data_IF_347222398385
#
_entry.id   IF_347222398385
#
_cell.length_a   1.000
_cell.length_b   1.000
_cell.length_c   1.000
_cell.angle_alpha   90.00
_cell.angle_beta   90.00
_cell.angle_gamma   90.00
#
_symmetry.space_group_name_H-M   'P 1'
#
loop_
_entity.id
_entity.type
_entity.pdbx_description
1 polymer ?
#
# COMPACT_ATOMS: atom_id res chain seq x y z
N UNK A 1 8.25 -82.99 2.53
CA UNK A 1 7.37 -82.46 3.56
C UNK A 1 7.91 -81.00 3.33
N UNK A 2 7.50 -80.23 3.14
CA UNK A 2 6.14 -79.38 3.01
C UNK A 2 5.61 -79.44 4.42
N UNK A 3 5.30 -78.31 5.31
CA UNK A 3 5.15 -76.95 4.50
C UNK A 3 5.39 -75.85 5.33
N UNK A 4 5.76 -74.85 5.23
CA UNK A 4 5.48 -73.51 5.38
C UNK A 4 4.62 -72.64 6.99
N UNK A 5 5.40 -71.52 7.08
CA UNK A 5 5.20 -70.44 7.88
C UNK A 5 4.14 -69.94 8.45
N UNK A 6 4.85 -69.13 9.40
CA UNK A 6 3.85 -68.12 10.82
C UNK A 6 2.67 -67.10 10.03
N UNK A 7 1.63 -66.97 9.79
CA UNK A 7 0.62 -65.77 9.22
C UNK A 7 1.01 -64.51 9.66
N UNK A 8 0.97 -63.55 9.29
CA UNK A 8 0.45 -62.25 9.59
C UNK A 8 0.32 -61.47 10.88
N UNK A 9 1.85 -60.79 10.76
CA UNK A 9 1.24 -59.64 11.96
C UNK A 9 0.34 -58.36 10.79
N UNK A 10 -0.55 -58.23 10.81
CA UNK A 10 -1.60 -57.31 10.21
C UNK A 10 -1.14 -56.19 11.46
N UNK A 11 0.27 -55.49 11.76
CA UNK A 11 -0.17 -54.13 12.16
C UNK A 11 -0.29 -52.91 11.28
N UNK A 12 -1.96 -52.70 11.37
CA UNK A 12 -1.87 -51.40 10.55
C UNK A 12 -1.64 -50.20 10.22
N UNK A 13 -1.01 -50.21 9.38
CA UNK A 13 -0.47 -48.36 9.10
C UNK A 13 -1.88 -47.65 8.99
N UNK A 14 -1.26 -46.76 10.27
CA UNK A 14 -2.43 -45.37 11.26
C UNK A 14 -1.40 -44.54 10.30
N UNK A 15 -0.82 -43.97 9.33
CA UNK A 15 -0.60 -42.74 9.38
C UNK A 15 -2.17 -42.16 9.50
N UNK A 16 -1.66 -41.22 10.37
CA UNK A 16 -2.57 -39.81 9.94
C UNK A 16 -2.23 -39.01 9.19
N UNK A 17 -3.62 -38.95 8.44
CA UNK A 17 -3.39 -38.34 7.27
C UNK A 17 -4.06 -36.65 8.09
N UNK A 18 -3.05 -35.67 8.00
CA UNK A 18 -3.32 -34.34 8.75
C UNK A 18 -4.03 -33.73 7.47
N UNK A 19 -5.39 -33.26 7.27
CA UNK A 19 -5.39 -32.77 6.08
C UNK A 19 -4.64 -31.26 5.74
N UNK A 20 -4.06 -31.52 5.15
CA UNK A 20 -3.19 -30.36 4.60
C UNK A 20 -4.28 -28.72 4.27
N UNK A 21 -4.50 -27.61 5.38
CA UNK A 21 -5.60 -26.70 5.34
C UNK A 21 -5.02 -26.29 3.57
N UNK A 22 -5.57 -26.57 2.97
CA UNK A 22 -5.94 -25.76 1.68
C UNK A 22 -6.15 -24.22 1.83
N UNK A 23 -5.15 -23.29 2.07
CA UNK A 23 -5.24 -22.12 2.19
C UNK A 23 -5.86 -21.22 0.73
N UNK A 24 -6.94 -20.95 0.92
CA UNK A 24 -8.03 -20.47 0.06
C UNK A 24 -7.28 -18.96 -0.33
N UNK A 25 -6.84 -19.04 -1.49
CA UNK A 25 -6.08 -17.66 -1.62
C UNK A 25 -7.41 -16.74 -2.21
N UNK A 26 -7.96 -16.01 -1.40
CA UNK A 26 -9.23 -15.07 -1.45
C UNK A 26 -8.17 -13.91 -1.85
N UNK A 27 -8.58 -13.18 -3.60
CA UNK A 27 -8.26 -12.34 -4.14
C UNK A 27 -8.71 -11.05 -3.13
N UNK A 28 -7.47 -10.30 -2.90
CA UNK A 28 -7.57 -8.71 -2.27
C UNK A 28 -8.39 -8.02 -3.37
N UNK A 29 -10.11 -8.17 -3.86
CA UNK A 29 -10.36 -7.53 -4.42
C UNK A 29 -10.24 -5.63 -3.84
N UNK A 30 -9.05 -5.38 -4.62
CA UNK A 30 -9.19 -3.54 -4.17
C UNK A 30 -10.16 -2.70 -5.02
N UNK A 31 -11.08 -2.81 -3.87
CA UNK A 31 -12.32 -1.94 -4.00
C UNK A 31 -11.38 -0.40 -3.82
N UNK A 32 -11.72 0.52 -4.76
CA UNK A 32 -11.16 1.77 -5.02
C UNK A 32 -12.31 2.49 -5.14
N UNK A 33 -13.07 2.37 -4.31
CA UNK A 33 -14.35 3.26 -4.16
C UNK A 33 -14.17 4.76 -3.69
N UNK A 34 -13.64 5.39 -4.60
CA UNK A 34 -13.95 7.27 -4.55
C UNK A 34 -14.90 7.70 -3.55
N UNK A 35 -15.07 7.73 -2.53
CA UNK A 35 -16.00 9.02 -2.25
C UNK A 35 -15.85 9.15 -0.55
N UNK A 36 -14.80 11.01 -0.78
CA UNK A 36 -14.60 11.95 0.15
C UNK A 36 -15.64 12.79 -0.54
N UNK A 37 -16.83 12.84 -0.32
CA UNK A 37 -17.47 14.08 -0.52
C UNK A 37 -17.49 14.94 0.54
N UNK A 38 -16.12 15.94 0.95
CA UNK A 38 -16.71 17.11 1.66
C UNK A 38 -17.97 17.75 1.85
N UNK A 39 -19.07 18.07 2.84
CA UNK A 39 -19.99 18.83 2.66
C UNK A 39 -18.84 20.19 3.13
N UNK A 40 -18.80 20.68 2.03
CA UNK A 40 -17.93 22.69 2.17
C UNK A 40 -18.70 23.18 2.86
N UNK A 41 -18.22 23.66 4.40
CA UNK A 41 -19.23 24.66 5.08
C UNK A 41 -19.51 25.80 4.73
N UNK A 42 -20.79 25.79 3.94
CA UNK A 42 -20.93 27.36 3.82
C UNK A 42 -20.91 28.10 4.86
N UNK A 43 -20.13 28.82 5.00
CA UNK A 43 -20.42 30.14 5.90
C UNK A 43 -20.74 31.48 5.56
N UNK A 44 -22.68 31.31 5.37
CA UNK A 44 -23.13 32.28 4.81
C UNK A 44 -22.63 33.45 5.76
N UNK A 45 -22.82 34.80 5.03
CA UNK A 45 -21.93 36.14 5.41
C UNK A 45 -23.58 36.31 6.37
N UNK A 46 -23.78 36.58 7.70
CA UNK A 46 -24.53 37.16 8.21
C UNK A 46 -25.33 38.25 7.69
N UNK A 47 -26.20 38.34 7.28
CA UNK A 47 -26.97 39.66 6.42
C UNK A 47 -27.41 40.55 7.53
N UNK A 48 -26.80 41.56 8.26
CA UNK A 48 -26.77 42.41 8.90
C UNK A 48 -27.81 43.16 8.41
N UNK A 49 -28.96 43.48 8.06
CA UNK A 49 -29.93 44.17 7.85
C UNK A 49 -29.80 45.24 9.03
N UNK A 50 -29.41 46.37 8.69
CA UNK A 50 -29.47 47.36 9.82
C UNK A 50 -30.48 48.24 9.64
N UNK A 51 -31.98 47.72 10.35
CA UNK A 51 -33.10 48.36 9.84
C UNK A 51 -32.92 49.72 10.74
N UNK A 52 -32.75 50.64 10.16
CA UNK A 52 -32.70 52.09 10.72
C UNK A 52 -34.01 52.56 10.03
N UNK A 53 -35.71 52.44 10.96
CA UNK A 53 -36.51 52.77 10.82
C UNK A 53 -37.65 52.77 12.37
N UNK A 54 -37.29 53.22 13.24
CA UNK A 54 -38.01 53.81 13.85
C UNK A 54 -37.49 54.84 15.10
N UNK A 55 -38.00 56.47 14.36
CA UNK A 55 -38.54 57.48 15.20
C UNK A 55 -39.66 57.32 15.36
N UNK A 56 -39.70 57.69 17.12
CA UNK A 56 -41.67 57.38 17.63
C UNK A 56 -41.29 59.10 16.91
N UNK A 57 -42.72 59.20 16.19
CA UNK A 57 -43.28 60.74 16.17
C UNK A 57 -44.72 60.68 16.87
N UNK A 58 -45.03 61.31 18.38
CA UNK A 58 -45.76 61.54 19.02
C UNK A 58 -45.83 62.74 20.45
N UNK A 59 -46.16 63.73 19.43
CA UNK A 59 -46.77 64.97 19.96
C UNK A 59 -46.27 65.88 21.19
N UNK A 60 -45.37 66.79 20.34
CA UNK A 60 -45.82 68.08 20.67
C UNK A 60 -45.34 69.58 20.02
N UNK A 61 -46.16 69.83 19.79
CA UNK A 61 -46.63 71.71 19.42
C UNK A 61 -45.89 72.40 19.85
N UNK A 62 -44.45 72.23 20.17
CA UNK A 62 -43.42 73.55 20.29
C UNK A 62 -43.62 74.16 18.61
N UNK A 63 -44.39 75.51 18.62
CA UNK A 63 -43.66 76.07 17.89
C UNK A 63 -42.24 76.48 17.90
N UNK A 64 -40.94 76.07 17.30
CA UNK A 64 -39.84 76.23 17.47
C UNK A 64 -39.56 77.19 16.29
N UNK A 65 -39.64 78.35 16.00
CA UNK A 65 -39.59 79.18 14.44
C UNK A 65 -38.93 78.94 13.82
N UNK A 66 -39.03 78.39 12.91
CA UNK A 66 -38.53 77.92 11.58
C UNK A 66 -37.96 79.31 10.70
N UNK A 67 -36.39 79.75 11.40
CA UNK A 67 -35.69 80.52 10.52
C UNK A 67 -35.17 79.95 9.29
N UNK A 68 -35.70 80.46 8.40
CA UNK A 68 -35.03 79.76 6.91
C UNK A 68 -33.51 79.87 7.03
N UNK A 69 -32.94 78.66 6.43
CA UNK A 69 -31.51 78.27 6.40
C UNK A 69 -31.17 79.66 5.98
N UNK A 70 -30.14 80.64 6.15
CA UNK A 70 -29.34 81.28 6.03
C UNK A 70 -28.71 80.77 4.44
N UNK A 71 -28.31 81.89 3.52
CA UNK A 71 -27.45 81.46 2.13
C UNK A 71 -26.36 81.15 2.87
N UNK A 72 -25.66 81.52 3.44
CA UNK A 72 -24.29 81.12 4.18
C UNK A 72 -24.05 79.61 4.72
N UNK A 73 -25.42 79.34 5.67
CA UNK A 73 -25.67 77.94 5.60
C UNK A 73 -25.73 76.88 5.32
N UNK A 74 -26.15 77.26 3.60
CA UNK A 74 -26.61 75.92 2.75
C UNK A 74 -25.24 76.08 1.86
N UNK A 75 -24.23 77.46 2.03
CA UNK A 75 -23.23 77.31 1.19
C UNK A 75 -21.80 76.79 2.30
N UNK A 76 -22.02 76.80 3.45
CA UNK A 76 -21.14 75.60 4.16
C UNK A 76 -21.06 74.65 4.16
N UNK A 77 -22.63 73.81 4.35
CA UNK A 77 -23.12 72.74 3.91
C UNK A 77 -22.79 71.73 2.62
N UNK A 78 -22.66 73.15 1.87
CA UNK A 78 -22.26 72.42 0.42
C UNK A 78 -20.59 72.41 0.01
N UNK A 79 -20.00 73.54 0.87
CA UNK A 79 -18.54 73.14 0.94
C UNK A 79 -17.74 71.99 2.00
N UNK A 80 -18.79 71.38 3.09
CA UNK A 80 -18.30 70.58 3.85
C UNK A 80 -18.65 68.97 3.38
N UNK A 81 -19.80 68.77 2.26
CA UNK A 81 -20.39 67.76 1.57
C UNK A 81 -18.60 66.96 0.99
N UNK A 82 -18.02 67.59 0.15
CA UNK A 82 -16.96 67.34 -0.87
C UNK A 82 -15.86 67.09 0.51
N UNK A 83 -15.36 67.90 1.15
CA UNK A 83 -14.54 67.60 2.16
C UNK A 83 -15.07 65.91 2.99
N UNK A 84 -15.66 65.96 3.47
CA UNK A 84 -16.05 64.69 4.13
C UNK A 84 -15.89 63.20 2.66
N UNK A 85 -16.84 63.40 1.67
CA UNK A 85 -16.53 62.56 0.45
C UNK A 85 -15.01 62.35 0.81
N UNK A 86 -14.36 63.50 0.36
CA UNK A 86 -12.56 63.21 0.29
C UNK A 86 -11.81 62.14 1.32
N UNK A 87 -12.13 62.55 2.36
CA UNK A 87 -11.68 61.69 3.43
C UNK A 87 -12.08 60.65 3.97
N UNK A 88 -13.61 60.39 3.27
CA UNK A 88 -13.81 58.77 3.31
C UNK A 88 -13.31 57.84 2.50
N UNK A 89 -12.65 58.80 1.06
CA UNK A 89 -11.80 58.01 0.37
C UNK A 89 -10.62 57.69 0.38
N UNK A 90 -10.01 58.72 1.42
CA UNK A 90 -8.39 59.01 2.18
C UNK A 90 -8.39 57.74 2.74
N UNK A 91 -9.76 57.39 3.76
CA UNK A 91 -10.06 56.43 5.04
C UNK A 91 -9.98 54.83 4.19
N UNK A 92 -10.86 55.02 2.77
CA UNK A 92 -10.88 53.45 2.17
C UNK A 92 -9.34 52.95 1.55
N UNK A 93 -8.79 54.16 0.86
CA UNK A 93 -7.34 53.73 0.53
C UNK A 93 -6.88 53.56 1.92
N UNK A 94 -6.54 53.78 2.55
CA UNK A 94 -5.74 53.41 4.36
C UNK A 94 -6.16 51.93 4.56
N UNK A 95 -7.42 51.91 4.33
CA UNK A 95 -7.42 50.38 5.39
C UNK A 95 -7.21 49.77 3.92
N UNK A 96 -7.24 49.87 3.03
CA UNK A 96 -7.21 48.39 1.69
C UNK A 96 -5.59 48.62 1.32
N UNK A 97 -5.15 49.68 1.65
CA UNK A 97 -3.68 50.00 2.08
C UNK A 97 -2.99 48.96 3.17
N UNK A 98 -3.67 48.51 4.27
CA UNK A 98 -3.53 48.15 5.56
C UNK A 98 -3.65 46.28 4.92
N UNK A 99 -4.96 45.92 4.62
CA UNK A 99 -5.28 44.74 4.38
C UNK A 99 -3.90 44.21 3.22
N UNK A 100 -3.90 45.21 1.98
CA UNK A 100 -3.13 44.86 0.81
C UNK A 100 -1.34 44.30 1.84
N UNK A 101 -0.69 44.97 3.03
CA UNK A 101 0.22 45.35 3.69
C UNK A 101 -0.15 43.49 4.53
N UNK A 102 -1.18 43.20 5.17
CA UNK A 102 -1.00 42.00 5.82
C UNK A 102 -1.22 40.81 4.92
N UNK A 103 -1.36 41.00 3.75
CA UNK A 103 -2.02 39.86 3.09
C UNK A 103 -0.41 39.52 2.37
N UNK A 104 0.32 40.29 2.03
CA UNK A 104 1.76 40.42 1.36
C UNK A 104 2.49 39.71 2.65
N UNK A 105 2.28 40.24 4.28
CA UNK A 105 3.27 39.60 5.05
C UNK A 105 3.00 38.03 5.50
N UNK A 106 1.43 38.24 5.52
CA UNK A 106 0.44 36.60 5.74
C UNK A 106 1.28 35.55 4.40
N UNK A 107 1.99 36.21 3.05
CA UNK A 107 2.26 35.43 1.94
C UNK A 107 3.62 35.37 2.02
N UNK A 108 4.00 35.83 2.59
CA UNK A 108 5.95 35.77 2.85
C UNK A 108 5.91 34.59 4.25
N UNK A 109 5.25 34.88 5.48
CA UNK A 109 5.38 33.19 6.40
C UNK A 109 5.11 31.82 5.57
N UNK A 110 3.89 32.25 5.02
CA UNK A 110 3.18 30.96 4.06
C UNK A 110 4.52 30.27 3.04
N UNK A 111 5.17 31.65 2.05
CA UNK A 111 6.17 30.70 1.46
C UNK A 111 7.10 29.99 2.05
N UNK A 112 7.86 30.85 3.28
CA UNK A 112 9.04 30.54 4.34
C UNK A 112 8.48 29.02 4.63
N UNK A 113 7.12 28.54 5.39
CA UNK A 113 6.50 27.41 5.82
C UNK A 113 6.73 26.51 4.83
N UNK A 114 6.70 26.61 3.36
CA UNK A 114 6.31 25.85 2.14
C UNK A 114 7.78 25.70 1.49
N UNK A 115 9.07 26.08 2.18
CA UNK A 115 9.98 26.00 1.38
C UNK A 115 10.90 24.98 2.63
N UNK A 116 10.22 25.64 3.91
CA UNK A 116 10.94 24.69 5.56
C UNK A 116 10.08 22.62 5.12
N UNK A 117 9.42 22.96 4.36
CA UNK A 117 8.03 21.85 4.06
C UNK A 117 9.41 21.07 3.16
N UNK A 118 9.42 21.47 2.24
CA UNK A 118 9.95 21.30 0.95
C UNK A 118 11.02 20.41 1.09
N UNK A 119 12.40 21.43 1.90
CA UNK A 119 13.54 20.93 2.53
C UNK A 119 13.05 19.71 3.49
N UNK A 120 12.25 19.64 4.30
CA UNK A 120 11.90 17.77 4.78
C UNK A 120 11.27 16.90 4.16
N UNK A 121 10.36 17.62 3.40
CA UNK A 121 10.13 16.34 2.29
C UNK A 121 11.70 15.48 1.45
N UNK A 122 12.59 16.87 1.30
CA UNK A 122 13.65 16.19 0.06
C UNK A 122 14.95 15.32 1.26
N UNK A 123 15.08 15.62 2.25
CA UNK A 123 15.36 15.14 3.42
C UNK A 123 15.16 13.80 3.99
N UNK A 124 13.37 13.68 3.72
CA UNK A 124 13.13 12.25 3.73
C UNK A 124 13.29 11.68 2.78
N UNK A 125 13.50 12.11 1.75
CA UNK A 125 13.20 10.84 0.64
C UNK A 125 14.68 10.81 0.64
N UNK A 126 15.58 11.40 0.82
CA UNK A 126 16.72 11.31 0.54
C UNK A 126 17.50 10.05 1.61
N UNK A 127 16.73 9.88 3.37
CA UNK A 127 16.56 8.83 3.90
C UNK A 127 16.48 7.11 3.74
N UNK A 128 14.88 7.78 2.90
CA UNK A 128 14.20 6.69 2.58
C UNK A 128 15.01 5.87 1.30
N UNK A 129 15.64 6.42 0.35
CA UNK A 129 16.69 5.92 -0.57
C UNK A 129 17.63 5.56 0.29
N UNK A 130 18.45 5.95 0.94
CA UNK A 130 19.74 5.55 1.81
C UNK A 130 19.53 4.08 2.48
N UNK A 131 18.44 4.40 3.27
CA UNK A 131 18.34 3.26 4.13
C UNK A 131 17.79 2.39 3.94
N UNK A 132 16.25 2.33 3.22
CA UNK A 132 15.35 1.65 2.69
C UNK A 132 15.78 0.37 1.50
N UNK A 133 16.16 1.02 1.02
CA UNK A 133 16.66 0.58 -0.47
C UNK A 133 17.86 -0.53 0.21
N UNK A 134 19.13 -0.25 0.68
CA UNK A 134 20.16 -1.48 1.07
C UNK A 134 19.50 -2.43 1.81
N UNK A 135 18.57 -2.21 2.71
CA UNK A 135 17.91 -3.11 3.49
C UNK A 135 17.24 -4.69 2.90
N UNK A 136 16.50 -3.82 1.76
CA UNK A 136 15.71 -4.43 1.04
C UNK A 136 16.91 -5.65 0.09
N UNK A 137 17.29 -4.69 -0.21
CA UNK A 137 18.72 -5.73 -1.37
C UNK A 137 18.98 -6.75 -0.44
N UNK A 138 19.40 -6.55 0.19
CA UNK A 138 20.25 -7.01 1.56
C UNK A 138 19.53 -8.56 1.75
N UNK A 139 18.30 -8.23 1.87
CA UNK A 139 16.91 -8.91 2.21
C UNK A 139 16.99 -10.05 1.23
N UNK A 140 16.91 -9.44 0.14
CA UNK A 140 16.44 -10.34 -1.01
C UNK A 140 17.40 -11.37 -1.57
N UNK A 141 18.89 -10.89 -1.15
CA UNK A 141 20.27 -11.60 -0.67
C UNK A 141 20.12 -12.84 0.24
N UNK A 142 19.96 -12.54 0.92
CA UNK A 142 19.87 -13.58 1.99
C UNK A 142 18.57 -14.66 1.74
N UNK A 143 17.80 -14.32 1.05
CA UNK A 143 16.44 -15.23 0.73
C UNK A 143 17.13 -15.83 -0.70
N UNK A 144 17.71 -15.53 -1.77
CA UNK A 144 18.41 -16.00 -2.77
C UNK A 144 18.87 -17.23 -1.99
N UNK A 145 20.03 -16.19 -1.31
CA UNK A 145 21.26 -17.00 -0.85
C UNK A 145 20.72 -18.97 0.39
N UNK A 146 19.48 -18.22 0.78
CA UNK A 146 19.18 -19.24 1.78
C UNK A 146 17.80 -20.81 0.66
N UNK A 147 17.26 -19.92 -0.59
CA UNK A 147 16.59 -20.62 -1.48
C UNK A 147 17.71 -21.53 -2.28
N UNK A 148 19.03 -21.31 -3.11
CA UNK A 148 19.88 -21.82 -3.40
C UNK A 148 20.86 -23.38 -2.32
N UNK A 149 20.84 -22.59 -0.80
CA UNK A 149 21.59 -23.84 -0.14
C UNK A 149 20.17 -24.94 0.13
N UNK A 150 19.09 -24.49 0.00
CA UNK A 150 17.35 -25.55 0.38
C UNK A 150 17.68 -26.46 -0.59
N UNK A 151 17.68 -25.37 -2.40
CA UNK A 151 17.73 -26.75 -3.08
C UNK A 151 18.96 -27.49 -3.99
N UNK A 152 20.13 -27.08 -3.51
CA UNK A 152 21.36 -27.72 -3.45
C UNK A 152 21.54 -28.88 -2.42
N UNK A 153 20.76 -28.66 -1.13
CA UNK A 153 20.50 -29.83 -0.46
C UNK A 153 19.39 -30.78 -0.63
N UNK A 154 18.71 -30.59 -1.44
CA UNK A 154 17.60 -31.16 -2.63
C UNK A 154 18.03 -32.36 -2.83
N UNK A 155 18.75 -31.37 -4.05
CA UNK A 155 19.10 -32.43 -5.45
C UNK A 155 20.10 -33.55 -4.55
N UNK A 156 21.63 -32.61 -3.64
CA UNK A 156 22.08 -33.98 -3.14
C UNK A 156 21.72 -34.86 -2.60
N UNK A 157 20.21 -35.24 -1.93
CA UNK A 157 19.73 -36.11 -1.42
C UNK A 157 18.81 -36.91 -2.81
N UNK A 158 18.54 -35.93 -3.35
CA UNK A 158 17.69 -36.47 -5.29
C UNK A 158 18.96 -37.73 -5.35
N UNK A 159 20.25 -37.33 -6.01
CA UNK A 159 20.91 -37.16 -6.00
C UNK A 159 21.54 -38.79 -5.17
N UNK A 160 21.94 -38.90 -4.45
CA UNK A 160 21.98 -39.66 -3.04
C UNK A 160 20.89 -40.69 -3.28
N UNK A 161 19.55 -41.19 -3.06
CA UNK A 161 18.63 -41.61 -3.80
C UNK A 161 18.91 -42.38 -5.11
N UNK A 162 19.12 -41.83 -6.44
CA UNK A 162 19.09 -42.17 -7.52
C UNK A 162 20.35 -43.06 -7.47
N UNK A 163 20.98 -42.75 -6.78
CA UNK A 163 22.65 -43.64 -6.68
C UNK A 163 22.34 -44.89 -5.79
N UNK A 164 21.87 -44.80 -4.45
CA UNK A 164 21.35 -46.09 -4.08
C UNK A 164 20.14 -47.19 -4.58
N UNK A 165 19.47 -46.04 -5.76
CA UNK A 165 18.53 -47.17 -6.57
C UNK A 165 18.95 -47.66 -7.65
N UNK A 166 19.82 -47.10 -7.99
CA UNK A 166 20.72 -47.72 -9.42
C UNK A 166 21.74 -49.23 -8.40
N UNK A 167 22.43 -48.59 -7.65
CA UNK A 167 22.96 -49.77 -7.08
C UNK A 167 22.64 -51.18 -6.31
N UNK A 168 21.27 -50.77 -5.80
CA UNK A 168 20.36 -51.39 -5.54
C UNK A 168 19.75 -52.83 -7.52
N UNK A 169 19.64 -52.02 -7.96
CA UNK A 169 19.20 -52.70 -9.06
C UNK A 169 19.90 -53.57 -9.80
N UNK A 170 21.46 -52.94 -9.62
CA UNK A 170 22.30 -53.30 -10.67
C UNK A 170 22.59 -54.74 -9.59
N UNK A 171 22.62 -54.86 -8.34
CA UNK A 171 23.36 -56.19 -7.39
C UNK A 171 21.93 -57.03 -7.76
N UNK A 172 20.84 -56.53 -7.90
CA UNK A 172 19.65 -57.44 -8.05
C UNK A 172 19.82 -58.48 -9.18
N UNK A 173 20.18 -57.56 -10.25
CA UNK A 173 20.53 -57.73 -11.91
C UNK A 173 21.67 -58.99 -12.04
N UNK A 174 22.39 -58.61 -11.52
CA UNK A 174 23.80 -59.28 -11.22
C UNK A 174 23.00 -60.65 -10.57
N UNK A 175 22.81 -60.30 -9.21
CA UNK A 175 22.45 -61.66 -8.36
C UNK A 175 21.46 -62.82 -9.34
N UNK A 176 20.28 -62.07 -10.20
CA UNK A 176 19.57 -62.60 -10.87
C UNK A 176 20.73 -63.65 -11.89
N UNK A 177 21.13 -62.54 -12.43
CA UNK A 177 21.98 -63.55 -14.17
C UNK A 177 22.91 -64.39 -13.19
N UNK A 178 23.61 -64.22 -12.04
CA UNK A 178 24.34 -65.56 -11.41
C UNK A 178 23.30 -66.90 -11.53
N UNK A 179 21.55 -66.74 -10.52
CA UNK A 179 21.15 -67.39 -10.46
C UNK A 179 20.47 -68.32 -11.56
N UNK A 180 20.55 -67.70 -12.70
CA UNK A 180 20.13 -68.31 -13.84
C UNK A 180 21.13 -69.02 -14.57
N UNK A 181 22.09 -68.63 -14.55
CA UNK A 181 23.60 -69.58 -14.77
C UNK A 181 23.38 -70.60 -14.04
N UNK A 182 23.65 -70.71 -12.73
CA UNK A 182 23.06 -71.72 -11.45
C UNK A 182 22.15 -72.77 -11.96
N UNK A 183 21.09 -72.26 -12.75
CA UNK A 183 19.79 -72.61 -13.05
C UNK A 183 19.83 -73.84 -14.04
N UNK A 184 20.42 -73.12 -14.81
CA UNK A 184 20.65 -74.23 -16.22
C UNK A 184 21.43 -75.46 -15.92
N UNK A 185 20.95 -76.36 -16.23
CA UNK A 185 21.70 -78.32 -15.57
C UNK A 185 21.94 -78.15 -17.01
N UNK A 186 23.08 -79.17 -16.71
CA UNK A 186 24.28 -79.42 -17.90
C UNK A 186 23.36 -80.60 -18.73
N UNK A 187 22.87 -81.36 -18.11
CA UNK A 187 21.36 -82.40 -18.86
C UNK A 187 20.57 -81.48 -19.85
N UNK A 188 20.08 -80.38 -19.60
CA UNK A 188 19.37 -79.33 -20.30
C UNK A 188 20.13 -78.79 -21.25
N UNK A 189 21.20 -78.42 -20.94
CA UNK A 189 21.97 -77.76 -22.61
C UNK A 189 22.41 -79.06 -23.10
N UNK A 190 22.79 -80.45 -22.99
CA UNK A 190 22.99 -81.86 -24.15
C UNK A 190 21.56 -81.93 -24.81
N UNK A 191 20.90 -81.91 -24.06
CA UNK A 191 19.17 -81.78 -25.03
C UNK A 191 18.66 -81.34 -26.08
N UNK A 192 19.86 -79.60 -26.04
CA UNK A 192 19.49 -78.86 -26.82
C UNK A 192 20.68 -79.16 -28.11
N UNK A 193 21.93 -80.07 -28.17
CA UNK A 193 22.67 -79.98 -29.07
C UNK A 193 22.09 -80.89 -29.94
N UNK A 194 21.84 -81.32 -31.01
CA UNK A 194 21.60 -82.41 -31.45
C UNK A 194 22.03 -83.19 -32.05
N UNK A 195 22.76 -84.04 -31.29
CA UNK A 195 24.13 -85.23 -31.27
C UNK A 195 23.67 -86.39 -32.76
N UNK A 196 23.61 -85.59 -33.52
CA UNK A 196 23.37 -86.03 -35.40
C UNK A 196 24.06 -85.80 -36.03
N UNK A 197 25.44 -85.14 -35.93
CA UNK A 197 26.20 -85.54 -37.23
C UNK A 197 27.61 -86.09 -36.48
N UNK A 198 27.83 -86.98 -35.58
CA UNK A 198 29.70 -87.39 -35.42
C UNK A 198 29.11 -88.90 -35.46
N UNK A 199 29.03 -89.62 -36.14
CA UNK A 199 29.53 -90.62 -36.78
C UNK A 199 29.26 -91.03 -38.39
#
# INVERSE_FOLDING_TARGET
MADKEPCNVLARNRIKSQPTTLMRREPMEASLEQNETFPDHGVQPASRTVSISQLPVAGSAAMVPQVPPTEASQQASLQTVPHILSKLNIDHYLESKAKAVKLEQELLVLNRKIEELTTIIEEQDIKYESELHPELDNQEHAIAALNKRHEDKFEKKRQALREQMTTKLEARNTLNLERMRDSISVEDLRECIPVKVLL
#
